data_IF_727747554500
#
_entry.id   IF_727747554500
#
_cell.length_a   1.000
_cell.length_b   1.000
_cell.length_c   1.000
_cell.angle_alpha   90.00
_cell.angle_beta   90.00
_cell.angle_gamma   90.00
#
_symmetry.space_group_name_H-M   'P 1'
#
loop_
_entity.id
_entity.type
_entity.pdbx_description
1 polymer ?
#
# COMPACT_ATOMS: atom_id res chain seq x y z
N UNK A 1 10.85 -10.03 12.55
CA UNK A 1 12.14 -9.71 13.16
C UNK A 1 12.44 -10.51 13.88
N UNK A 2 13.89 -11.14 14.29
CA UNK A 2 13.67 -12.17 16.20
C UNK A 2 14.85 -11.42 16.40
N UNK A 3 13.97 -11.30 17.54
CA UNK A 3 14.77 -11.58 19.09
C UNK A 3 15.84 -10.93 19.90
N UNK A 4 15.20 -9.70 20.48
CA UNK A 4 15.95 -8.97 21.32
C UNK A 4 16.02 -10.46 22.85
N UNK A 5 16.88 -10.74 23.21
CA UNK A 5 17.17 -11.90 24.50
C UNK A 5 17.24 -10.85 25.74
N UNK A 6 16.75 -10.69 26.37
CA UNK A 6 16.96 -9.98 28.12
C UNK A 6 18.05 -10.98 28.37
N UNK A 7 19.43 -9.90 29.28
CA UNK A 7 20.30 -10.81 29.59
C UNK A 7 20.59 -9.15 30.86
N UNK A 8 20.48 -10.17 31.79
CA UNK A 8 20.24 -9.61 33.55
C UNK A 8 21.78 -9.59 34.06
N UNK A 9 21.63 -8.68 34.79
CA UNK A 9 23.04 -8.76 35.38
C UNK A 9 24.47 -8.38 35.40
N UNK A 10 24.97 -7.73 35.55
CA UNK A 10 25.64 -7.49 36.87
C UNK A 10 26.29 -5.77 37.49
N UNK A 11 25.76 -5.41 38.48
CA UNK A 11 26.50 -4.51 38.77
C UNK A 11 27.54 -4.52 39.64
N UNK A 12 28.72 -3.75 39.46
CA UNK A 12 29.91 -3.37 40.05
C UNK A 12 29.69 -1.82 40.17
N UNK A 13 29.96 -1.32 41.66
CA UNK A 13 29.35 -0.18 41.85
C UNK A 13 30.89 0.45 42.43
N UNK A 14 31.25 1.47 41.12
CA UNK A 14 31.87 2.33 41.39
C UNK A 14 31.69 3.68 41.73
N UNK A 15 32.00 4.03 43.01
CA UNK A 15 31.77 5.39 43.22
C UNK A 15 32.46 6.35 43.14
N UNK A 16 32.29 6.65 41.48
CA UNK A 16 32.72 7.90 41.02
C UNK A 16 32.23 9.11 41.47
N UNK A 17 32.68 10.41 41.56
CA UNK A 17 32.00 11.52 42.12
C UNK A 17 31.27 11.63 40.19
N UNK A 18 29.61 11.94 40.82
CA UNK A 18 28.73 12.45 39.43
C UNK A 18 29.36 14.00 39.12
N UNK A 19 29.81 14.24 38.16
CA UNK A 19 29.84 15.53 37.55
C UNK A 19 28.34 15.27 36.95
N UNK A 20 27.51 16.49 37.33
CA UNK A 20 26.30 16.11 36.69
C UNK A 20 26.80 16.87 35.12
N UNK A 21 27.03 16.24 34.18
CA UNK A 21 26.97 16.45 33.15
C UNK A 21 25.41 17.01 32.85
N UNK A 22 24.82 18.30 32.50
CA UNK A 22 23.70 18.65 31.78
C UNK A 22 23.44 17.64 30.78
N UNK A 23 22.63 16.56 30.74
CA UNK A 23 21.73 15.65 29.77
C UNK A 23 21.08 17.15 29.12
N UNK A 24 22.12 18.09 28.05
CA UNK A 24 21.26 18.95 27.33
C UNK A 24 20.04 17.80 26.55
N UNK A 25 19.21 17.27 26.32
CA UNK A 25 18.49 16.78 25.22
C UNK A 25 18.55 17.81 24.18
N UNK A 26 19.14 17.46 23.17
CA UNK A 26 19.29 17.99 21.89
C UNK A 26 18.29 18.23 21.03
N UNK A 27 17.18 19.10 21.23
CA UNK A 27 15.97 18.81 20.55
C UNK A 27 16.66 18.98 19.37
N UNK A 28 16.47 17.96 18.53
CA UNK A 28 16.45 18.25 17.03
C UNK A 28 15.78 19.57 16.56
N UNK A 29 16.40 20.11 15.64
CA UNK A 29 15.62 21.70 14.53
C UNK A 29 14.32 20.98 13.52
N UNK A 30 14.27 21.78 13.50
CA UNK A 30 12.88 21.97 12.46
C UNK A 30 13.31 21.03 10.80
N UNK A 31 14.53 22.01 10.84
CA UNK A 31 15.51 21.86 9.70
C UNK A 31 15.75 20.24 9.60
N UNK A 32 16.60 19.50 10.68
CA UNK A 32 16.74 18.23 10.80
C UNK A 32 15.58 17.26 10.65
N UNK A 33 14.60 17.32 11.16
CA UNK A 33 13.67 16.41 11.24
C UNK A 33 13.40 16.50 10.04
N UNK A 34 12.94 17.74 9.29
CA UNK A 34 12.68 17.63 7.53
C UNK A 34 13.44 17.08 6.54
N UNK A 35 14.44 17.09 6.99
CA UNK A 35 15.72 16.26 6.43
C UNK A 35 15.78 14.71 6.74
N UNK A 36 15.82 14.40 7.48
CA UNK A 36 15.54 12.78 8.19
C UNK A 36 13.96 12.56 7.77
N UNK A 37 12.88 13.43 7.25
CA UNK A 37 11.87 12.58 6.75
C UNK A 37 12.10 12.66 5.20
N UNK A 38 12.67 13.43 4.54
CA UNK A 38 13.07 13.15 3.23
C UNK A 38 13.79 12.39 2.55
N UNK A 39 14.91 11.92 3.46
CA UNK A 39 15.88 10.64 3.42
C UNK A 39 15.12 9.54 3.91
N UNK A 40 13.93 9.57 4.88
CA UNK A 40 13.46 8.12 4.53
C UNK A 40 12.42 8.00 3.52
N UNK A 41 11.54 9.21 3.06
CA UNK A 41 10.95 9.02 1.50
C UNK A 41 12.21 8.53 0.69
N UNK A 42 13.14 9.11 0.41
CA UNK A 42 14.16 8.50 -0.53
C UNK A 42 14.48 7.08 -0.86
N UNK A 43 14.72 6.96 0.38
CA UNK A 43 15.18 5.60 0.93
C UNK A 43 14.11 4.37 0.62
N UNK A 44 12.59 4.66 0.90
CA UNK A 44 11.36 4.09 0.74
C UNK A 44 11.17 4.18 -0.63
N UNK A 45 11.21 5.05 -1.63
CA UNK A 45 10.84 5.20 -3.04
C UNK A 45 12.38 4.48 -3.57
N UNK A 46 13.82 4.64 -3.09
CA UNK A 46 14.66 3.72 -3.38
C UNK A 46 14.37 2.19 -3.51
N UNK A 47 13.56 1.68 -2.64
CA UNK A 47 13.33 0.41 -2.29
C UNK A 47 12.24 -0.04 -2.55
N UNK A 48 10.41 0.83 -3.14
CA UNK A 48 9.93 0.10 -3.54
C UNK A 48 10.22 0.14 -5.05
N UNK A 49 10.99 1.29 -5.93
CA UNK A 49 11.07 1.40 -7.06
C UNK A 49 12.72 0.39 -7.31
N UNK A 50 13.04 -0.24 -6.98
CA UNK A 50 14.37 -0.66 -7.20
C UNK A 50 14.06 -1.65 -8.17
N UNK A 51 14.83 -1.05 -9.63
CA UNK A 51 14.38 -1.91 -10.62
C UNK A 51 15.29 -3.33 -10.95
N UNK A 52 14.48 -4.21 -11.11
CA UNK A 52 14.70 -5.64 -11.39
C UNK A 52 15.33 -5.62 -12.75
N UNK A 53 15.41 -7.09 -13.20
CA UNK A 53 15.38 -7.78 -14.82
C UNK A 53 14.98 -6.63 -15.86
N UNK A 54 15.37 -5.85 -16.71
CA UNK A 54 14.71 -5.26 -18.47
C UNK A 54 14.29 -5.97 -18.95
N UNK A 55 12.65 -6.17 -19.40
CA UNK A 55 11.74 -7.07 -20.17
C UNK A 55 11.49 -6.06 -21.50
N UNK A 56 12.39 -6.82 -22.75
CA UNK A 56 11.96 -6.53 -23.84
C UNK A 56 10.27 -7.22 -24.04
N UNK A 57 9.57 -6.02 -24.66
CA UNK A 57 8.16 -6.27 -25.22
C UNK A 57 7.29 -6.44 -23.54
N UNK A 58 7.62 -6.12 -22.54
CA UNK A 58 6.97 -6.11 -21.32
C UNK A 58 5.25 -5.14 -21.40
N UNK A 59 4.81 -4.64 -22.47
CA UNK A 59 3.51 -4.02 -22.88
C UNK A 59 3.39 -4.80 -23.55
N UNK A 60 3.10 -6.48 -23.66
CA UNK A 60 2.58 -6.96 -24.73
C UNK A 60 2.16 -7.76 -24.32
N UNK A 61 1.08 -8.65 -24.66
CA UNK A 61 0.46 -10.15 -24.20
C UNK A 61 -0.28 -10.34 -23.10
N UNK A 62 -0.05 -9.56 -22.22
CA UNK A 62 -1.40 -8.93 -21.00
C UNK A 62 -2.97 -9.42 -21.62
N UNK A 63 -3.54 -8.85 -20.40
CA UNK A 63 -4.86 -9.26 -20.73
C UNK A 63 -5.59 -8.09 -20.14
N UNK A 64 -6.82 -7.93 -20.43
CA UNK A 64 -7.70 -6.07 -19.83
C UNK A 64 -8.85 -7.02 -19.13
N UNK A 65 -8.55 -7.00 -17.63
CA UNK A 65 -9.38 -6.83 -16.76
C UNK A 65 -10.32 -6.41 -16.57
N UNK A 66 -9.68 -4.85 -17.05
CA UNK A 66 -10.95 -3.59 -16.90
C UNK A 66 -11.86 -4.05 -18.14
N UNK A 67 -12.11 -4.61 -19.11
CA UNK A 67 -12.51 -4.68 -19.94
C UNK A 67 -13.68 -5.77 -19.72
N UNK A 68 -13.23 -6.79 -19.36
CA UNK A 68 -14.01 -7.86 -18.79
C UNK A 68 -14.80 -7.53 -17.52
N UNK A 69 -14.25 -6.68 -16.53
CA UNK A 69 -14.90 -6.01 -15.72
C UNK A 69 -16.57 -5.30 -16.06
N UNK A 70 -15.99 -3.86 -16.87
CA UNK A 70 -16.89 -2.98 -17.56
C UNK A 70 -18.07 -3.96 -18.37
N UNK A 71 -17.60 -5.34 -19.42
CA UNK A 71 -18.55 -6.24 -19.96
C UNK A 71 -19.45 -6.56 -18.81
N UNK A 72 -19.30 -6.81 -17.79
CA UNK A 72 -19.90 -7.59 -17.01
C UNK A 72 -20.89 -6.26 -15.91
N UNK A 73 -20.53 -5.16 -16.21
CA UNK A 73 -21.08 -3.99 -15.83
C UNK A 73 -20.37 -3.81 -14.18
N UNK A 74 -19.27 -2.77 -14.39
CA UNK A 74 -18.66 -2.13 -13.43
C UNK A 74 -19.52 -1.74 -11.99
N UNK A 75 -20.98 -1.07 -12.20
CA UNK A 75 -21.56 -0.71 -11.14
C UNK A 75 -21.83 -2.28 -10.38
N UNK A 76 -21.71 -3.31 -10.60
CA UNK A 76 -22.40 -4.15 -9.85
C UNK A 76 -21.27 -5.41 -9.84
N UNK A 77 -20.08 -5.19 -10.05
CA UNK A 77 -19.02 -6.08 -10.36
C UNK A 77 -17.70 -5.12 -9.38
N UNK A 78 -16.99 -5.28 -8.59
CA UNK A 78 -15.85 -5.33 -8.24
C UNK A 78 -14.68 -6.35 -8.48
N UNK A 79 -13.23 -5.77 -8.79
CA UNK A 79 -11.94 -6.72 -8.50
C UNK A 79 -11.75 -6.91 -6.57
N UNK A 80 -11.78 -8.07 -6.73
CA UNK A 80 -11.64 -8.72 -5.05
C UNK A 80 -10.45 -9.56 -5.43
N UNK A 81 -9.24 -8.68 -4.78
CA UNK A 81 -7.53 -9.27 -4.77
C UNK A 81 -7.36 -9.70 -3.20
N UNK A 82 -7.51 -11.23 -3.04
CA UNK A 82 -7.15 -12.15 -2.00
C UNK A 82 -5.81 -12.62 -1.55
N UNK A 83 -4.91 -12.21 -0.63
CA UNK A 83 -3.51 -12.40 -0.32
C UNK A 83 -3.80 -13.47 0.88
N UNK A 84 -2.60 -13.60 1.62
CA UNK A 84 -2.51 -14.50 2.83
C UNK A 84 -2.73 -13.18 4.16
N UNK A 85 -2.52 -12.08 4.41
CA UNK A 85 -2.72 -11.08 5.25
C UNK A 85 -4.47 -10.48 5.46
N UNK A 86 -4.56 -9.96 3.83
CA UNK A 86 -5.42 -9.48 4.12
C UNK A 86 -6.51 -9.45 2.44
N UNK A 87 -7.45 -8.67 2.13
CA UNK A 87 -8.07 -8.86 0.86
C UNK A 87 -7.89 -7.41 0.08
N UNK A 88 -7.79 -7.13 -0.60
CA UNK A 88 -7.54 -5.76 -1.29
C UNK A 88 -9.20 -5.63 -2.19
N UNK A 89 -9.68 -4.63 -2.56
CA UNK A 89 -10.89 -4.35 -3.61
C UNK A 89 -10.49 -3.06 -4.19
N UNK A 90 -11.17 -3.45 -5.21
CA UNK A 90 -10.62 -2.40 -6.57
C UNK A 90 -12.13 -1.92 -7.25
N UNK A 91 -12.26 -0.75 -7.38
CA UNK A 91 -13.87 -0.42 -8.06
C UNK A 91 -13.46 0.55 -9.17
N UNK A 92 -14.01 0.58 -10.33
CA UNK A 92 -13.77 0.86 -11.63
C UNK A 92 -15.27 2.04 -11.55
N UNK A 93 -14.62 3.37 -11.49
CA UNK A 93 -15.24 4.27 -10.95
C UNK A 93 -15.06 5.94 -10.83
N UNK A 94 -16.61 6.85 -11.22
CA UNK A 94 -15.96 7.85 -11.15
C UNK A 94 -16.54 8.38 -9.72
N UNK A 95 -17.55 7.98 -8.94
CA UNK A 95 -17.82 8.55 -8.00
C UNK A 95 -16.86 8.64 -6.86
N UNK A 96 -17.37 9.83 -6.01
CA UNK A 96 -16.50 9.33 -4.60
C UNK A 96 -15.81 8.74 -3.95
N UNK A 97 -14.64 8.71 -3.51
CA UNK A 97 -14.14 7.35 -2.51
C UNK A 97 -15.26 7.40 -0.94
N UNK A 98 -16.00 8.60 -0.85
CA UNK A 98 -16.47 8.52 0.54
C UNK A 98 -17.83 7.95 0.21
N UNK A 99 -18.60 7.65 -1.01
CA UNK A 99 -19.58 6.50 -1.29
C UNK A 99 -19.55 5.47 -1.08
N UNK A 100 -18.42 4.81 -0.93
CA UNK A 100 -17.99 3.42 -0.79
C UNK A 100 -17.93 2.71 0.60
N UNK A 101 -17.83 3.95 1.55
CA UNK A 101 -17.23 3.85 2.50
C UNK A 101 -18.22 3.43 3.75
N UNK A 102 -18.09 2.83 4.58
CA UNK A 102 -18.93 2.72 6.05
C UNK A 102 -18.88 3.84 6.91
N UNK A 103 -20.20 4.65 7.29
CA UNK A 103 -20.03 5.99 7.89
C UNK A 103 -19.68 5.91 9.15
N UNK A 104 -19.44 5.18 9.78
CA UNK A 104 -18.67 4.51 11.07
C UNK A 104 -16.69 4.50 11.01
N UNK A 105 -17.25 4.64 9.80
CA UNK A 105 -14.75 5.10 9.64
C UNK A 105 -14.60 6.39 9.88
N UNK A 106 -13.76 7.14 10.47
CA UNK A 106 -13.40 8.12 10.29
C UNK A 106 -12.30 8.15 9.81
N UNK A 107 -12.23 9.72 9.26
CA UNK A 107 -11.01 9.94 8.33
C UNK A 107 -9.85 10.63 9.24
N UNK A 108 -8.70 9.53 9.26
CA UNK A 108 -7.29 10.12 10.00
C UNK A 108 -6.72 10.52 9.23
N UNK A 109 -6.42 10.76 8.05
CA UNK A 109 -5.67 11.41 6.78
C UNK A 109 -6.12 11.65 5.95
N UNK A 110 -5.71 12.76 4.78
CA UNK A 110 -6.21 12.31 3.54
C UNK A 110 -4.94 13.15 2.99
N UNK A 111 -4.24 12.94 1.87
CA UNK A 111 -3.99 13.49 0.38
C UNK A 111 -4.34 13.92 -0.74
N UNK A 112 -4.21 14.87 -1.35
CA UNK A 112 -4.72 15.16 -2.56
C UNK A 112 -5.68 15.90 -2.51
N UNK A 113 -6.56 16.36 -3.39
CA UNK A 113 -8.19 16.41 -3.30
C UNK A 113 -8.92 15.57 -4.33
N UNK A 114 -10.19 15.52 -3.98
CA UNK A 114 -10.96 15.12 -4.92
C UNK A 114 -10.66 15.99 -6.37
N UNK A 115 -10.17 15.67 -7.20
CA UNK A 115 -9.92 16.27 -8.41
C UNK A 115 -11.59 15.62 -9.32
N UNK A 116 -11.82 16.31 -10.15
CA UNK A 116 -13.08 16.68 -10.92
C UNK A 116 -12.88 15.40 -11.35
N UNK A 117 -14.10 14.41 -10.87
CA UNK A 117 -14.13 13.04 -11.11
C UNK A 117 -13.97 12.37 -12.56
N UNK A 118 -13.16 11.63 -12.28
CA UNK A 118 -12.29 10.68 -13.34
C UNK A 118 -12.85 10.38 -14.47
N UNK A 119 -13.29 10.08 -15.54
CA UNK A 119 -13.55 9.15 -16.31
C UNK A 119 -12.95 7.83 -16.54
N UNK A 120 -13.38 6.51 -15.60
CA UNK A 120 -12.62 5.71 -16.13
C UNK A 120 -11.62 5.62 -14.51
N UNK A 121 -11.84 6.36 -13.89
CA UNK A 121 -10.88 6.28 -12.43
C UNK A 121 -11.23 4.99 -11.97
N UNK A 122 -9.95 4.68 -11.29
CA UNK A 122 -10.22 2.95 -10.15
C UNK A 122 -10.16 4.07 -8.79
N UNK A 123 -10.87 3.12 -7.74
CA UNK A 123 -10.86 3.62 -6.17
C UNK A 123 -10.35 2.05 -5.73
N UNK A 124 -8.84 2.09 -5.37
CA UNK A 124 -8.64 1.29 -4.43
C UNK A 124 -8.15 0.95 -2.50
N UNK A 125 -9.32 -0.03 -2.19
CA UNK A 125 -8.88 -0.06 -0.85
C UNK A 125 -8.21 -1.26 -0.36
N UNK A 126 -7.44 -1.06 0.74
CA UNK A 126 -6.64 -2.28 1.37
C UNK A 126 -6.45 -1.74 2.64
N UNK A 127 -6.74 -3.00 3.83
CA UNK A 127 -6.18 -3.13 5.32
C UNK A 127 -4.36 -2.60 5.21
N UNK A 128 -4.33 -1.57 5.70
CA UNK A 128 -2.87 -1.38 6.21
C UNK A 128 -3.32 -1.84 8.06
N UNK A 129 -3.69 -1.91 8.66
CA UNK A 129 -4.14 -3.16 9.89
C UNK A 129 -5.35 -3.38 10.38
N UNK A 130 -5.91 -4.26 11.08
CA UNK A 130 -7.21 -3.85 11.49
C UNK A 130 -7.84 -2.48 11.68
N UNK A 131 -7.30 -1.52 12.19
CA UNK A 131 -7.70 -0.56 12.65
C UNK A 131 -7.84 0.52 11.59
N UNK A 132 -6.98 0.35 10.25
CA UNK A 132 -6.52 1.02 9.52
C UNK A 132 -6.58 0.76 7.89
N UNK A 133 -7.62 1.22 7.00
CA UNK A 133 -7.94 1.18 6.04
C UNK A 133 -7.19 2.48 5.15
N UNK A 134 -6.22 2.18 3.83
CA UNK A 134 -6.04 3.06 3.06
C UNK A 134 -7.03 2.69 1.47
N UNK A 135 -7.20 3.97 1.10
CA UNK A 135 -8.11 4.49 0.16
C UNK A 135 -7.93 5.13 -0.84
N UNK A 136 -7.49 4.85 -2.45
CA UNK A 136 -6.70 5.79 -3.15
C UNK A 136 -7.64 5.38 -4.47
N UNK A 137 -7.37 7.09 -5.09
CA UNK A 137 -8.05 7.11 -6.56
C UNK A 137 -6.65 7.34 -7.65
N UNK A 138 -6.71 6.68 -8.78
CA UNK A 138 -5.53 6.12 -9.38
C UNK A 138 -6.05 6.60 -10.94
N UNK A 139 -5.29 6.97 -11.51
CA UNK A 139 -5.62 6.90 -13.02
C UNK A 139 -4.97 5.81 -13.75
N UNK A 140 -5.48 5.32 -14.35
CA UNK A 140 -5.42 4.01 -15.54
C UNK A 140 -5.37 4.53 -16.86
N UNK A 141 -4.47 4.19 -17.44
CA UNK A 141 -4.26 4.35 -19.16
C UNK A 141 -3.42 3.31 -19.48
N UNK A 142 -4.26 2.57 -20.54
CA UNK A 142 -3.46 1.26 -20.55
C UNK A 142 -2.58 2.16 -22.31
N UNK A 143 -1.38 1.11 -21.54
CA UNK A 143 -0.05 1.32 -22.94
C UNK A 143 0.15 -0.17 -23.21
N UNK A 144 -0.93 -0.60 -24.57
CA UNK A 144 -1.09 -1.60 -25.29
C UNK A 144 -1.49 -2.65 -24.37
N UNK A 145 -1.25 -3.65 -23.41
CA UNK A 145 -1.61 -5.24 -22.82
C UNK A 145 -1.30 -4.27 -21.25
N UNK A 146 -0.81 -3.35 -20.83
CA UNK A 146 -0.44 -2.97 -19.42
C UNK A 146 -1.08 -1.68 -18.71
N UNK A 147 -1.93 -2.29 -18.18
CA UNK A 147 -2.30 -0.99 -17.24
C UNK A 147 -1.77 0.12 -16.43
N UNK A 148 -1.67 0.98 -16.75
CA UNK A 148 -0.44 2.13 -15.97
C UNK A 148 -1.12 3.21 -15.07
N UNK A 149 -0.83 2.95 -14.03
CA UNK A 149 -1.16 3.92 -12.96
C UNK A 149 -0.37 4.97 -12.66
N UNK A 150 -0.87 6.04 -12.95
CA UNK A 150 -0.39 7.45 -12.63
C UNK A 150 -0.99 8.40 -12.23
N UNK A 151 0.20 8.82 -10.90
CA UNK A 151 -0.56 9.49 -10.21
C UNK A 151 -1.71 9.44 -9.24
N UNK A 152 -1.36 9.57 -7.75
CA UNK A 152 -2.51 9.93 -6.85
C UNK A 152 -2.84 10.91 -6.64
N UNK A 153 -4.41 11.02 -7.66
CA UNK A 153 -4.81 12.03 -7.43
C UNK A 153 -5.93 12.62 -6.06
N UNK A 154 -6.05 11.32 -5.00
CA UNK A 154 -6.25 11.24 -3.91
C UNK A 154 -6.07 10.09 -3.05
N UNK A 155 -5.68 10.11 -1.78
CA UNK A 155 -5.62 8.91 -1.16
C UNK A 155 -6.59 9.51 0.61
N UNK A 156 -7.39 8.75 1.35
CA UNK A 156 -7.65 8.76 2.52
C UNK A 156 -6.93 7.58 2.95
N UNK A 157 -6.76 7.88 4.54
CA UNK A 157 -6.10 6.80 5.94
C UNK A 157 -7.43 7.21 6.14
N UNK A 158 -8.60 5.98 6.19
CA UNK A 158 -9.37 5.90 7.23
C UNK A 158 -9.58 4.89 8.82
N UNK A 159 -9.38 4.99 9.58
CA UNK A 159 -9.59 4.62 11.06
C UNK A 159 -11.33 3.58 10.74
N UNK A 160 -10.98 2.61 11.44
CA UNK A 160 -12.22 2.13 11.75
C UNK A 160 -12.48 2.03 13.44
N UNK A 161 -13.00 2.40 13.55
CA UNK A 161 -13.64 2.51 15.95
C UNK A 161 -13.58 1.24 16.34
N UNK A 162 -13.50 1.04 17.12
CA UNK A 162 -13.37 -0.56 18.17
C UNK A 162 -12.91 -1.80 17.72
N UNK A 163 -11.76 -1.38 16.18
CA UNK A 163 -11.20 -2.31 15.84
C UNK A 163 -9.68 -2.85 17.08
N UNK A 164 -9.22 -3.67 17.43
CA UNK A 164 -8.08 -3.77 17.69
C UNK A 164 -6.78 -2.81 17.46
N UNK A 165 -6.01 -2.37 18.29
CA UNK A 165 -4.76 -1.91 18.28
C UNK A 165 -3.32 -2.75 17.67
N UNK A 166 -3.17 -2.51 16.66
CA UNK A 166 -1.97 -2.92 16.42
C UNK A 166 -0.44 -2.44 16.49
N UNK A 167 0.05 -2.89 16.87
CA UNK A 167 1.75 -2.57 17.32
C UNK A 167 2.35 -1.42 16.44
N UNK A 168 2.13 -1.43 15.12
CA UNK A 168 2.42 -0.17 14.07
C UNK A 168 1.64 0.98 13.79
N UNK A 169 0.82 0.61 14.39
CA UNK A 169 -1.13 1.77 13.88
C UNK A 169 -0.30 3.65 14.75
N UNK A 170 0.38 3.81 15.53
CA UNK A 170 0.40 4.96 15.91
C UNK A 170 1.79 5.20 14.73
N UNK A 171 2.32 4.50 14.01
CA UNK A 171 3.30 4.98 12.60
C UNK A 171 2.47 5.18 11.58
N UNK A 172 1.32 4.25 11.95
CA UNK A 172 0.78 4.19 9.84
C UNK A 172 0.46 5.60 9.53
N UNK A 173 -0.26 7.28 9.97
CA UNK A 173 -0.28 7.82 9.54
C UNK A 173 0.93 8.66 8.76
N UNK A 174 2.17 8.54 9.64
CA UNK A 174 3.17 8.68 9.02
C UNK A 174 4.17 7.69 7.40
N UNK A 175 3.68 6.25 7.46
CA UNK A 175 3.87 5.29 6.57
C UNK A 175 3.31 5.87 5.44
N UNK A 176 1.70 6.24 5.36
CA UNK A 176 0.92 6.41 4.68
C UNK A 176 1.41 7.67 3.85
N UNK A 177 1.63 8.50 4.35
CA UNK A 177 2.06 9.87 3.88
C UNK A 177 3.37 9.87 3.14
N UNK A 178 4.24 8.46 3.41
CA UNK A 178 5.68 8.84 2.80
C UNK A 178 5.47 7.70 1.55
N UNK A 179 4.86 6.91 1.81
CA UNK A 179 4.70 5.78 0.84
C UNK A 179 3.99 6.64 -0.45
N UNK A 180 3.15 7.65 -0.19
CA UNK A 180 2.52 8.59 -1.64
C UNK A 180 3.44 8.98 -2.02
N UNK A 181 4.20 9.94 -1.07
CA UNK A 181 5.41 10.98 -1.62
C UNK A 181 6.52 10.29 -2.53
N UNK A 182 6.91 8.95 -1.90
CA UNK A 182 7.89 8.00 -2.54
C UNK A 182 7.27 7.58 -4.00
N UNK A 183 6.09 7.45 -4.00
CA UNK A 183 5.45 7.44 -5.46
C UNK A 183 5.07 8.15 -6.05
N UNK A 184 4.88 9.96 -5.21
CA UNK A 184 4.23 10.84 -6.12
C UNK A 184 5.44 11.10 -7.44
N UNK A 185 4.88 11.46 -8.37
CA UNK A 185 5.29 11.89 -9.76
C UNK A 185 5.72 10.61 -10.79
N UNK A 186 5.94 9.10 -10.06
CA UNK A 186 6.00 7.83 -10.91
C UNK A 186 5.26 7.19 -11.27
N UNK A 187 5.08 6.17 -12.37
CA UNK A 187 4.15 5.71 -13.12
C UNK A 187 4.55 4.05 -13.22
N UNK A 188 3.75 3.72 -12.12
CA UNK A 188 3.43 2.12 -12.46
C UNK A 188 3.05 1.19 -13.13
N UNK A 189 3.13 0.23 -14.07
CA UNK A 189 2.65 -0.27 -15.16
C UNK A 189 2.23 -1.81 -14.77
N UNK A 190 1.23 -2.44 -14.86
CA UNK A 190 0.52 -3.83 -14.01
C UNK A 190 0.94 -4.50 -15.43
N UNK A 191 1.20 -5.78 -15.85
CA UNK A 191 0.67 -6.61 -17.32
C UNK A 191 0.06 -7.49 -16.44
N UNK A 192 -1.03 -7.33 -17.14
CA UNK A 192 -2.35 -8.51 -16.45
C UNK A 192 -1.55 -10.50 -17.02
N UNK A 193 -2.11 -11.40 -16.39
CA UNK A 193 -2.05 -12.44 -16.87
C UNK A 193 -3.08 -13.28 -16.38
N UNK A 194 -3.98 -14.31 -16.88
CA UNK A 194 -4.98 -15.05 -16.46
C UNK A 194 -6.21 -14.78 -17.58
N UNK A 195 -7.32 -14.80 -16.81
CA UNK A 195 -9.05 -14.76 -17.22
C UNK A 195 -9.80 -14.53 -16.13
N UNK A 196 -10.62 -14.59 -16.75
CA UNK A 196 -12.09 -14.75 -15.64
C UNK A 196 -12.54 -15.50 -15.15
N UNK A 197 -12.12 -16.61 -15.73
CA UNK A 197 -12.33 -17.73 -14.64
C UNK A 197 -11.76 -18.21 -13.67
N UNK A 198 -10.17 -18.12 -13.97
CA UNK A 198 -9.56 -18.41 -12.81
C UNK A 198 -8.41 -17.46 -12.07
N UNK A 199 -9.09 -15.91 -12.57
CA UNK A 199 -8.68 -14.71 -11.85
C UNK A 199 -7.05 -14.46 -12.75
N UNK A 200 -6.82 -12.80 -12.33
CA UNK A 200 -6.07 -12.21 -12.85
C UNK A 200 -4.87 -12.47 -11.91
N UNK A 201 -3.47 -12.32 -12.70
CA UNK A 201 -2.31 -11.99 -11.96
C UNK A 201 -1.75 -10.69 -12.43
N UNK A 202 -1.12 -9.93 -11.68
CA UNK A 202 -0.24 -8.74 -12.17
C UNK A 202 1.20 -8.88 -12.55
N UNK A 203 1.98 -8.62 -12.79
CA UNK A 203 3.46 -8.34 -12.64
C UNK A 203 3.49 -6.82 -13.33
N UNK A 204 4.50 -6.17 -12.06
CA UNK A 204 4.70 -4.49 -11.82
C UNK A 204 5.89 -4.34 -12.58
N UNK A 205 5.97 -3.04 -13.46
CA UNK A 205 6.86 -2.07 -14.14
C UNK A 205 7.27 -0.77 -14.54
N UNK A 206 8.29 -0.48 -14.59
CA UNK A 206 8.54 1.29 -15.07
C UNK A 206 8.32 0.89 -16.37
N UNK A 207 7.96 2.28 -17.10
CA UNK A 207 7.07 2.47 -18.25
C UNK A 207 8.70 2.12 -18.93
N UNK A 208 9.72 1.92 -19.14
CA UNK A 208 10.91 1.85 -19.46
C UNK A 208 11.24 0.23 -19.45
N UNK A 209 10.27 -0.96 -18.74
CA UNK A 209 10.48 -2.21 -19.10
C UNK A 209 11.20 -2.72 -17.57
N UNK A 210 11.61 -2.22 -16.93
CA UNK A 210 11.90 -2.70 -15.68
C UNK A 210 10.88 -3.58 -14.57
N UNK A 211 11.31 -4.67 -14.36
CA UNK A 211 10.51 -5.22 -13.16
C UNK A 211 10.30 -4.62 -11.82
N UNK A 212 9.73 -4.45 -10.89
CA UNK A 212 9.67 -4.10 -9.60
C UNK A 212 9.58 -5.15 -8.39
N UNK A 213 10.33 -5.68 -8.40
CA UNK A 213 9.99 -6.93 -7.84
C UNK A 213 9.69 -6.71 -5.82
N UNK A 214 10.43 -5.42 -5.18
CA UNK A 214 9.80 -5.21 -4.08
C UNK A 214 8.02 -4.86 -4.11
N UNK A 215 7.77 -4.78 -5.27
CA UNK A 215 6.18 -4.03 -5.46
C UNK A 215 5.27 -5.72 -5.62
N UNK A 216 6.05 -6.61 -6.23
CA UNK A 216 5.41 -7.68 -6.79
C UNK A 216 5.34 -8.54 -5.47
N UNK A 217 7.16 -8.12 -4.33
CA UNK A 217 6.85 -9.53 -3.53
C UNK A 217 6.47 -9.46 -2.38
N UNK A 218 5.65 -11.06 -2.47
CA UNK A 218 4.49 -11.57 -1.09
C UNK A 218 3.45 -11.62 -1.98
N UNK A 219 3.20 -11.27 -3.23
CA UNK A 219 2.01 -11.08 -3.88
C UNK A 219 2.04 -12.36 -5.48
N UNK A 220 2.70 -13.67 -5.16
CA UNK A 220 3.27 -14.37 -5.70
C UNK A 220 1.87 -15.48 -6.28
N UNK A 221 1.19 -15.52 -5.22
CA UNK A 221 0.25 -16.19 -4.52
C UNK A 221 -1.26 -15.03 -4.93
N UNK A 222 -1.00 -13.50 -4.85
CA UNK A 222 -2.10 -12.86 -5.37
C UNK A 222 -2.76 -13.12 -6.11
N UNK A 223 -4.70 -13.41 -6.50
CA UNK A 223 -5.43 -13.66 -7.42
C UNK A 223 -6.14 -12.48 -7.47
N UNK A 224 -6.57 -11.52 -8.31
CA UNK A 224 -7.61 -10.44 -8.25
C UNK A 224 -9.12 -11.29 -9.41
N UNK A 225 -9.68 -11.48 -8.96
CA UNK A 225 -11.09 -11.86 -9.21
C UNK A 225 -12.48 -10.74 -9.53
N UNK A 226 -13.01 -10.96 -10.03
CA UNK A 226 -14.55 -10.17 -10.23
C UNK A 226 -15.30 -11.13 -9.51
N UNK A 227 -15.93 -9.85 -8.75
CA UNK A 227 -16.89 -10.77 -7.86
C UNK A 227 -17.88 -9.41 -7.55
N UNK A 228 -19.16 -9.70 -7.25
CA UNK A 228 -20.14 -9.09 -7.59
C UNK A 228 -20.01 -8.04 -5.98
N UNK A 229 -20.32 -6.61 -6.57
CA UNK A 229 -20.48 -5.67 -5.96
C UNK A 229 -21.40 -5.89 -4.43
N UNK A 230 -21.08 -5.64 -3.06
CA UNK A 230 -21.16 -5.33 -1.99
C UNK A 230 -20.75 -4.71 -0.98
N UNK A 231 -21.40 -4.02 0.42
CA UNK A 231 -20.43 -3.48 1.21
C UNK A 231 -19.03 -3.32 1.47
N UNK A 232 -18.21 -2.17 1.27
CA UNK A 232 -16.54 -2.55 1.39
C UNK A 232 -16.26 -3.55 2.36
N UNK A 233 -17.00 -3.24 4.02
CA UNK A 233 -16.51 -3.84 4.97
C UNK A 233 -16.73 -5.76 4.79
N UNK A 234 -17.81 -5.82 3.80
CA UNK A 234 -17.96 -7.43 3.58
C UNK A 234 -16.90 -7.80 2.37
N UNK A 235 -16.59 -7.25 2.26
CA UNK A 235 -15.28 -7.51 1.23
C UNK A 235 -14.00 -7.25 1.83
N UNK A 236 -13.56 -6.50 2.63
CA UNK A 236 -12.40 -6.38 3.27
C UNK A 236 -12.31 -7.33 4.57
N UNK A 237 -11.15 -8.23 4.27
CA UNK A 237 -11.17 -9.15 5.36
C UNK A 237 -10.08 -9.21 5.90
N UNK A 238 -9.72 -7.84 7.45
CA UNK A 238 -8.06 -8.76 7.61
C UNK A 238 -8.21 -9.64 8.39
N UNK A 239 -6.69 -10.59 7.87
CA UNK A 239 -6.53 -11.60 8.41
C UNK A 239 -5.58 -11.67 9.44
N UNK A 240 -4.59 -10.52 9.33
CA UNK A 240 -3.56 -10.30 10.33
C UNK A 240 -1.98 -10.46 9.27
N UNK A 241 -1.22 -10.31 9.84
CA UNK A 241 0.60 -10.57 9.06
C UNK A 241 0.49 -12.01 9.34
N UNK A 242 1.01 -12.89 8.61
CA UNK A 242 1.27 -14.26 8.76
C UNK A 242 2.93 -14.22 9.70
N UNK A 243 2.38 -14.81 10.58
CA UNK A 243 3.89 -15.19 11.24
C UNK A 243 4.70 -15.41 10.67
N UNK A 244 5.84 -14.46 11.08
CA UNK A 244 7.21 -15.29 10.73
C UNK A 244 7.62 -16.93 10.87
N UNK A 245 7.58 -17.62 9.57
CA UNK A 245 8.21 -18.69 9.62
C UNK A 245 8.99 -18.95 10.06
N UNK A 246 9.22 -20.48 11.04
CA UNK A 246 10.44 -20.42 11.22
C UNK A 246 11.67 -19.90 10.15
N UNK A 247 13.08 -19.46 10.75
CA UNK A 247 14.09 -19.16 9.89
C UNK A 247 14.72 -20.32 9.49
N UNK A 248 14.50 -20.91 8.25
CA UNK A 248 15.12 -22.28 8.01
C UNK A 248 16.59 -21.66 7.58
N UNK A 249 17.73 -22.04 9.15
CA UNK A 249 19.12 -21.77 8.96
C UNK A 249 19.84 -22.94 8.05
#
# INVERSE_FOLDING_TARGET
MPGLRILLLAAALVIAPVVAMPVVAQEATEAELLAEFQAAIAEMRALMLRRGERVEGWDVGGVDPDADLRAMGADNYYFLTSSVADDSVSILTDRPIGEYVPRHWRIADTYGREAALLPGGQVDFVHLSARYVFAARSRVERRRDAACYSNLDQAILYEIPDSPEGEDDELLPALFRMTILATEDETICVRYEGDRRHGYRGRSFTQDGYTLPEIDAGRENDVSRIVRAAPIEALLVWRGRPEPGPAIY
#
